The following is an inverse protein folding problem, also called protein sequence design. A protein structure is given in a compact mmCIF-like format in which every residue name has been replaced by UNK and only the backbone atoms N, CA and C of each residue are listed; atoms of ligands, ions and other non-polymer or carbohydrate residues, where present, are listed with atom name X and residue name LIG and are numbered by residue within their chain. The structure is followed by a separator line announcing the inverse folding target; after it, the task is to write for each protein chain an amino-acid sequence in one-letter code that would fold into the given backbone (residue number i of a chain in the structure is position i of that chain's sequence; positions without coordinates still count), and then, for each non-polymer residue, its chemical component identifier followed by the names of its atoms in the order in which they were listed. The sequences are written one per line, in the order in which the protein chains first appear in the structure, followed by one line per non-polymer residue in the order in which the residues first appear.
data_IF_063275882027
#
_entry.id   IF_063275882027
#
_cell.length_a   1.000
_cell.length_b   1.000
_cell.length_c   1.000
_cell.angle_alpha   90.00
_cell.angle_beta   90.00
_cell.angle_gamma   90.00
#
_symmetry.space_group_name_H-M   'P 1'
#
loop_
_entity.id
_entity.type
_entity.pdbx_description
1 polymer ?
#
# COMPACT_ATOMS: atom_id res chain seq x y z
N UNK A 1 19.72 4.41 27.28
CA UNK A 1 20.48 3.26 27.00
C UNK A 1 22.13 3.87 26.59
N UNK A 2 23.40 2.91 26.82
CA UNK A 2 24.37 3.66 26.06
C UNK A 2 24.03 3.27 23.98
N UNK A 3 24.35 4.03 23.39
CA UNK A 3 24.27 4.44 21.89
C UNK A 3 24.85 3.27 20.69
N UNK A 4 26.33 2.92 21.52
CA UNK A 4 26.90 2.06 21.38
C UNK A 4 26.49 0.40 20.60
N UNK A 5 25.87 0.33 19.56
CA UNK A 5 25.16 -0.95 19.01
C UNK A 5 26.88 -1.84 18.98
N UNK A 6 26.42 -3.00 19.84
CA UNK A 6 27.24 -4.46 19.59
C UNK A 6 27.71 -4.88 18.38
N UNK A 7 28.99 -5.55 18.31
CA UNK A 7 29.31 -6.64 17.21
C UNK A 7 28.45 -7.63 17.00
N UNK A 8 27.66 -7.32 15.35
CA UNK A 8 27.07 -8.47 14.96
C UNK A 8 27.37 -9.87 15.40
N UNK A 9 26.78 -10.85 15.61
CA UNK A 9 27.29 -12.40 15.89
C UNK A 9 27.69 -12.73 17.49
N UNK A 10 27.70 -11.42 18.08
CA UNK A 10 27.63 -11.77 19.57
C UNK A 10 26.83 -12.21 20.25
N UNK A 11 26.80 -12.46 21.65
CA UNK A 11 25.59 -12.85 22.20
C UNK A 11 25.09 -11.62 22.95
N UNK A 12 25.47 -10.18 23.28
CA UNK A 12 25.54 -9.45 23.35
C UNK A 12 24.62 -8.69 22.42
N UNK A 13 24.97 -8.98 21.05
CA UNK A 13 24.21 -7.80 20.23
C UNK A 13 22.75 -7.97 19.96
N UNK A 14 22.33 -9.49 20.19
CA UNK A 14 21.18 -10.10 20.58
C UNK A 14 20.14 -9.86 21.32
N UNK A 15 20.95 -10.02 22.42
CA UNK A 15 20.49 -9.13 23.54
C UNK A 15 19.81 -7.88 23.30
N UNK A 16 20.58 -6.79 22.95
CA UNK A 16 20.90 -5.65 22.96
C UNK A 16 19.44 -5.56 21.47
N UNK A 17 19.38 -6.58 20.25
CA UNK A 17 18.54 -6.45 19.43
C UNK A 17 17.08 -6.45 20.14
N UNK A 18 17.10 -7.90 21.09
CA UNK A 18 15.81 -8.09 21.23
C UNK A 18 15.18 -7.36 22.21
N UNK A 19 15.92 -6.43 23.28
CA UNK A 19 15.32 -5.33 24.05
C UNK A 19 15.19 -4.10 23.29
N UNK A 20 15.77 -3.58 22.07
CA UNK A 20 15.63 -2.41 21.26
C UNK A 20 14.35 -2.72 20.48
N UNK A 21 14.17 -4.09 19.93
CA UNK A 21 12.70 -4.38 19.21
C UNK A 21 11.40 -4.61 20.40
N UNK A 22 11.86 -4.66 21.17
CA UNK A 22 10.90 -4.64 22.59
C UNK A 22 10.56 -3.21 22.89
N UNK A 23 11.50 -2.46 23.06
CA UNK A 23 11.30 -0.59 23.52
C UNK A 23 10.60 -0.40 21.90
N UNK A 24 10.93 -0.63 20.81
CA UNK A 24 10.17 -0.33 19.66
C UNK A 24 8.78 -0.48 19.50
N UNK A 25 8.53 -2.03 19.82
CA UNK A 25 7.24 -2.58 19.43
C UNK A 25 6.16 -1.60 20.31
N UNK A 26 7.04 -1.40 21.97
CA UNK A 26 5.87 -0.83 22.99
C UNK A 26 5.72 0.94 22.69
N UNK A 27 6.60 1.04 22.07
CA UNK A 27 6.34 2.41 21.29
C UNK A 27 5.37 2.88 20.28
N UNK A 28 5.45 2.21 19.66
CA UNK A 28 4.69 2.07 18.08
C UNK A 28 2.97 2.01 18.90
N UNK A 29 2.77 1.31 20.28
CA UNK A 29 1.54 0.74 20.83
C UNK A 29 0.98 1.68 21.48
N UNK A 30 1.81 2.42 22.03
CA UNK A 30 1.54 3.70 23.58
C UNK A 30 0.92 4.75 22.78
N UNK A 31 1.00 4.80 21.30
CA UNK A 31 0.79 6.50 20.23
C UNK A 31 -1.06 6.15 19.96
N UNK A 32 -1.43 5.29 20.62
CA UNK A 32 -2.59 5.33 20.76
C UNK A 32 -3.58 4.78 18.81
N UNK A 33 -5.09 5.00 18.48
CA UNK A 33 -5.08 4.52 17.14
C UNK A 33 -4.65 5.59 16.63
N UNK A 34 -3.78 5.33 15.10
CA UNK A 34 -3.30 6.68 14.51
C UNK A 34 -4.47 6.91 13.83
N UNK A 35 -4.73 8.31 14.00
CA UNK A 35 -5.53 9.26 13.15
C UNK A 35 -4.92 9.47 11.83
N UNK A 36 -5.50 8.22 11.09
CA UNK A 36 -5.52 8.29 9.33
C UNK A 36 -6.04 9.65 8.89
N UNK A 37 -5.66 10.29 8.53
CA UNK A 37 -6.31 11.32 7.73
C UNK A 37 -6.92 10.58 6.34
N UNK A 38 -8.55 9.78 6.39
CA UNK A 38 -9.27 9.32 5.61
C UNK A 38 -9.20 10.02 4.67
N UNK A 39 -9.22 11.32 4.07
CA UNK A 39 -9.12 11.94 3.06
C UNK A 39 -7.38 11.96 2.26
N UNK A 40 -6.65 11.53 3.08
CA UNK A 40 -5.67 11.49 2.39
C UNK A 40 -5.39 9.98 1.67
N UNK A 41 -4.41 10.60 0.51
CA UNK A 41 -3.83 9.75 -0.75
C UNK A 41 -4.75 8.35 -1.24
N UNK A 42 -6.00 9.02 -1.91
CA UNK A 42 -6.29 8.47 -2.71
C UNK A 42 -5.67 9.27 -3.92
N UNK A 43 -4.82 8.63 -4.04
CA UNK A 43 -3.81 8.68 -5.81
C UNK A 43 -4.64 9.05 -7.10
N UNK A 44 -4.94 10.13 -7.55
CA UNK A 44 -6.11 10.51 -8.42
C UNK A 44 -6.52 11.55 -8.51
N UNK A 45 -7.45 12.35 -9.25
CA UNK A 45 -7.98 13.25 -9.31
C UNK A 45 -9.50 12.62 -9.32
N UNK A 46 -10.57 13.15 -9.23
CA UNK A 46 -11.92 12.83 -8.85
C UNK A 46 -12.22 12.60 -10.36
N UNK A 47 -11.52 13.49 -11.57
CA UNK A 47 -11.78 13.01 -12.78
C UNK A 47 -11.01 11.98 -13.46
N UNK A 48 -9.73 11.94 -12.74
CA UNK A 48 -8.77 10.24 -12.93
C UNK A 48 -9.82 9.14 -12.36
N UNK A 49 -10.93 9.07 -11.38
CA UNK A 49 -11.38 7.88 -10.36
C UNK A 49 -12.92 7.80 -11.53
N UNK A 50 -12.82 8.32 -12.38
CA UNK A 50 -13.85 8.30 -13.60
C UNK A 50 -13.64 7.97 -14.90
N UNK A 51 -11.97 8.54 -15.02
CA UNK A 51 -11.29 8.73 -16.53
C UNK A 51 -11.28 6.74 -17.17
N UNK A 52 -10.97 6.34 -18.14
CA UNK A 52 -10.46 5.07 -18.84
C UNK A 52 -8.98 5.13 -18.81
N UNK A 53 -8.66 4.02 -19.11
CA UNK A 53 -7.04 4.03 -19.03
C UNK A 53 -6.92 4.85 -20.22
N UNK A 54 -7.55 4.70 -21.23
CA UNK A 54 -7.59 5.47 -22.75
C UNK A 54 -7.25 6.59 -22.53
N UNK A 55 -8.23 7.41 -21.52
CA UNK A 55 -8.44 8.73 -21.81
C UNK A 55 -7.42 9.30 -20.80
N UNK A 56 -6.56 8.59 -20.48
CA UNK A 56 -5.34 8.58 -19.20
C UNK A 56 -4.34 8.48 -20.46
N UNK A 57 -4.09 8.05 -20.99
CA UNK A 57 -2.99 7.40 -21.86
C UNK A 57 -3.22 7.37 -23.44
N UNK A 58 -3.42 8.66 -23.80
CA UNK A 58 -4.03 8.66 -25.41
C UNK A 58 -2.99 8.30 -26.13
N UNK A 59 -1.28 7.90 -25.66
CA UNK A 59 -0.55 7.94 -27.31
C UNK A 59 -0.26 6.54 -26.70
N UNK A 60 -0.90 5.71 -25.73
CA UNK A 60 -0.46 4.27 -25.52
C UNK A 60 -1.70 3.48 -26.22
N UNK A 61 -2.31 3.75 -27.43
CA UNK A 61 -3.31 3.02 -28.53
C UNK A 61 -2.69 1.85 -28.54
N UNK A 62 -1.24 1.22 -28.68
CA UNK A 62 -0.69 0.01 -29.15
C UNK A 62 -1.52 -1.28 -27.91
N UNK A 63 -1.50 -0.68 -26.62
CA UNK A 63 -1.92 -1.40 -25.63
C UNK A 63 -3.27 -1.91 -25.59
N UNK A 64 -4.46 -1.53 -26.15
CA UNK A 64 -6.07 -1.72 -26.44
C UNK A 64 -6.37 -2.80 -28.06
N UNK A 65 -5.91 -3.59 -27.78
CA UNK A 65 -6.08 -4.54 -28.70
C UNK A 65 -7.51 -5.03 -28.33
N UNK A 66 -8.14 -4.86 -29.42
CA UNK A 66 -9.49 -5.50 -29.29
C UNK A 66 -9.63 -7.08 -28.46
N UNK A 67 -8.85 -7.79 -28.68
CA UNK A 67 -8.69 -8.91 -28.00
C UNK A 67 -7.72 -9.05 -26.74
N UNK A 68 -7.60 -8.34 -26.50
CA UNK A 68 -7.07 -8.38 -24.90
C UNK A 68 -8.05 -7.64 -23.88
N UNK A 69 -9.51 -7.16 -24.42
CA UNK A 69 -10.27 -6.89 -23.76
C UNK A 69 -11.04 -7.80 -23.05
N UNK A 70 -11.20 -7.65 -21.67
CA UNK A 70 -11.47 -8.43 -20.95
C UNK A 70 -12.91 -8.77 -21.60
N UNK A 71 -13.57 -10.01 -21.59
CA UNK A 71 -15.09 -10.33 -21.97
C UNK A 71 -16.06 -10.00 -20.84
N UNK A 72 -17.26 -8.86 -21.47
CA UNK A 72 -17.88 -7.79 -20.51
C UNK A 72 -18.95 -9.18 -19.34
N UNK A 73 -18.99 -9.37 -18.92
CA UNK A 73 -19.88 -9.80 -17.75
C UNK A 73 -21.38 -9.62 -18.21
N UNK A 74 -21.89 -9.77 -19.12
CA UNK A 74 -23.55 -9.02 -19.49
C UNK A 74 -23.97 -10.29 -18.43
N UNK A 75 -24.65 -9.67 -17.00
CA UNK A 75 -25.69 -10.34 -15.97
C UNK A 75 -26.81 -9.81 -17.48
N UNK A 76 -27.04 -10.96 -17.67
CA UNK A 76 -29.24 -11.43 -17.88
C UNK A 76 -29.61 -10.69 -16.36
N UNK A 77 -30.13 -9.48 -16.56
CA UNK A 77 -31.52 -9.13 -15.33
C UNK A 77 -32.89 -10.12 -15.65
N UNK A 78 -32.94 -10.87 -15.15
CA UNK A 78 -34.22 -11.78 -15.14
C UNK A 78 -35.32 -10.15 -15.21
N UNK A 79 -36.17 -10.49 -16.62
CA UNK A 79 -36.97 -9.22 -17.02
C UNK A 79 -38.24 -10.75 -16.04
N UNK A 80 -38.84 -9.83 -15.33
CA UNK A 80 -39.93 -9.68 -14.80
C UNK A 80 -41.09 -9.73 -15.63
#
# INVERSE_FOLDING_TARGET
MSDKRPKPGTEEFYKWLNERAKARGQEMLERGPVDFDERGVIFGSEESLNSTDAEAFPDEIEEYRPEDRKPRLAHERDKD
#
